data_IF_194645843275
#
_entry.id   IF_194645843275
#
_cell.length_a   1.000
_cell.length_b   1.000
_cell.length_c   1.000
_cell.angle_alpha   90.00
_cell.angle_beta   90.00
_cell.angle_gamma   90.00
#
_symmetry.space_group_name_H-M   'P 1'
#
loop_
_entity.id
_entity.type
_entity.pdbx_description
1 polymer ?
#
# COMPACT_ATOMS: atom_id res chain seq x y z
N UNK A 1 -9.16 -21.40 1.21
CA UNK A 1 -9.89 -21.07 -0.26
C UNK A 1 -9.38 -19.72 -0.90
N UNK A 2 -9.61 -18.72 0.09
CA UNK A 2 -9.61 -17.54 -0.53
C UNK A 2 -8.24 -17.07 0.19
N UNK A 3 -7.29 -17.33 0.69
CA UNK A 3 -5.98 -17.42 1.50
C UNK A 3 -5.36 -18.24 -0.11
N UNK A 4 -5.73 -19.16 -0.64
CA UNK A 4 -4.25 -19.99 -1.57
C UNK A 4 -4.41 -18.91 -2.83
N UNK A 5 -5.30 -18.46 -3.27
CA UNK A 5 -5.55 -17.61 -4.30
C UNK A 5 -5.56 -15.85 -4.44
N UNK A 6 -5.46 -15.76 -2.82
CA UNK A 6 -5.03 -14.18 -2.57
C UNK A 6 -3.68 -13.39 -3.52
N UNK A 7 -4.27 -12.00 -4.47
CA UNK A 7 -3.54 -11.74 -5.17
C UNK A 7 -1.97 -11.31 -4.26
N UNK A 8 -1.98 -11.89 -3.48
CA UNK A 8 -0.53 -10.65 -2.60
C UNK A 8 0.73 -12.21 -2.71
N UNK A 9 0.01 -13.61 -3.04
CA UNK A 9 1.63 -14.39 -3.84
C UNK A 9 1.74 -14.24 -4.90
N UNK A 10 1.21 -12.76 -5.80
CA UNK A 10 1.80 -12.94 -7.16
C UNK A 10 2.48 -11.58 -6.96
N UNK A 11 1.80 -10.18 -6.02
CA UNK A 11 2.54 -9.15 -5.71
C UNK A 11 3.68 -9.10 -4.98
N UNK A 12 4.05 -9.70 -4.07
CA UNK A 12 5.09 -10.04 -2.75
C UNK A 12 6.17 -10.31 -3.39
N UNK A 13 6.87 -11.07 -4.49
CA UNK A 13 7.65 -11.95 -5.47
C UNK A 13 7.58 -10.49 -6.09
N UNK A 14 7.28 -9.50 -7.00
CA UNK A 14 7.30 -8.76 -7.34
C UNK A 14 8.06 -7.38 -6.41
N UNK A 15 7.31 -7.37 -5.69
CA UNK A 15 7.87 -5.96 -4.61
C UNK A 15 9.37 -6.52 -3.88
N UNK A 16 9.46 -7.99 -3.50
CA UNK A 16 10.55 -8.51 -3.15
C UNK A 16 12.16 -7.96 -4.25
N UNK A 17 11.66 -8.28 -5.34
CA UNK A 17 12.45 -8.22 -6.80
C UNK A 17 12.70 -6.32 -7.04
N UNK A 18 12.20 -5.59 -6.61
CA UNK A 18 12.67 -4.17 -6.54
C UNK A 18 13.67 -3.63 -6.42
N UNK A 19 14.42 -3.78 -7.66
CA UNK A 19 15.55 -2.61 -7.02
C UNK A 19 15.98 -1.37 -7.31
N UNK A 20 16.16 -0.33 -6.03
CA UNK A 20 15.60 0.90 -6.29
C UNK A 20 16.95 1.19 -5.34
N UNK A 21 17.70 2.53 -5.84
CA UNK A 21 18.75 3.10 -5.14
C UNK A 21 18.40 3.88 -3.92
N UNK A 22 17.07 4.34 -3.90
CA UNK A 22 16.62 4.94 -2.49
C UNK A 22 15.49 4.91 -2.15
N UNK A 23 15.15 4.55 -0.64
CA UNK A 23 14.33 4.77 -0.07
C UNK A 23 12.41 5.46 -1.25
N UNK A 24 12.64 6.36 -1.68
CA UNK A 24 11.54 6.96 -2.21
C UNK A 24 11.37 6.50 -3.35
N UNK A 25 12.32 5.92 -4.39
CA UNK A 25 12.60 5.43 -5.44
C UNK A 25 11.51 3.65 -5.40
N UNK A 26 12.47 3.22 -4.04
CA UNK A 26 11.64 1.46 -3.93
C UNK A 26 9.86 1.66 -3.04
N UNK A 27 9.35 3.01 -2.63
CA UNK A 27 7.92 3.05 -2.50
C UNK A 27 7.38 3.41 -3.33
N UNK A 28 7.71 4.34 -4.45
CA UNK A 28 7.19 4.57 -5.44
C UNK A 28 7.10 3.31 -6.44
N UNK A 29 7.97 2.37 -6.30
CA UNK A 29 7.70 1.55 -7.53
C UNK A 29 6.93 0.04 -6.73
N UNK A 30 7.09 0.13 -5.71
CA UNK A 30 5.89 -0.43 -4.70
C UNK A 30 4.36 -0.01 -4.66
N UNK A 31 4.35 0.94 -5.21
CA UNK A 31 2.85 1.57 -4.73
C UNK A 31 2.64 1.39 -6.87
N UNK A 32 3.48 1.56 -7.38
CA UNK A 32 2.96 1.03 -9.04
C UNK A 32 2.76 -0.44 -9.14
N UNK A 33 3.29 -0.76 -8.59
CA UNK A 33 3.23 -2.12 -8.56
C UNK A 33 1.78 -2.69 -7.98
N UNK A 34 1.43 -2.10 -6.83
CA UNK A 34 0.10 -2.63 -6.11
C UNK A 34 -1.01 -1.99 -7.01
N UNK A 35 -0.52 -1.13 -7.43
CA UNK A 35 -2.02 -0.14 -8.02
C UNK A 35 -1.75 -0.56 -9.45
N UNK A 36 -1.06 -1.43 -10.52
CA UNK A 36 -1.33 -1.88 -11.28
C UNK A 36 -1.52 -3.17 -11.12
N UNK A 37 -1.35 -4.28 -9.91
CA UNK A 37 -1.80 -5.65 -10.24
C UNK A 37 -2.99 -5.67 -9.65
N UNK A 38 -3.37 -4.68 -8.31
CA UNK A 38 -4.79 -4.41 -8.02
C UNK A 38 -5.82 -3.82 -8.70
N UNK A 39 -5.42 -3.04 -9.43
CA UNK A 39 -5.99 -2.00 -10.62
C UNK A 39 -7.27 -2.82 -11.22
N UNK A 40 -6.41 -3.91 -11.82
CA UNK A 40 -7.26 -4.94 -12.57
C UNK A 40 -8.33 -6.03 -11.85
N UNK A 41 -8.62 -6.01 -10.37
CA UNK A 41 -9.31 -6.91 -9.54
C UNK A 41 -10.20 -5.98 -8.78
N UNK A 42 -11.36 -4.96 -9.17
CA UNK A 42 -12.39 -4.39 -8.38
C UNK A 42 -13.02 -5.23 -7.52
N UNK A 43 -13.32 -6.15 -7.84
CA UNK A 43 -13.58 -7.54 -6.76
C UNK A 43 -13.12 -7.56 -5.59
N UNK A 44 -11.81 -7.33 -5.45
CA UNK A 44 -10.69 -7.11 -4.14
C UNK A 44 -11.52 -6.44 -3.15
N UNK A 45 -11.63 -5.54 -3.81
CA UNK A 45 -11.85 -4.56 -2.62
C UNK A 45 -13.45 -4.51 -2.24
N UNK A 46 -14.36 -5.17 -3.09
CA UNK A 46 -15.55 -5.05 -2.62
C UNK A 46 -15.77 -6.36 -1.49
N UNK A 47 -14.91 -7.43 -1.64
CA UNK A 47 -14.58 -8.91 -0.62
C UNK A 47 -13.97 -7.78 0.12
N UNK A 48 -12.75 -7.33 0.22
CA UNK A 48 -12.82 -6.24 1.45
C UNK A 48 -13.55 -5.68 2.29
N UNK A 49 -14.27 -4.98 1.53
CA UNK A 49 -15.81 -4.48 2.63
C UNK A 49 -16.60 -5.20 3.31
N UNK A 50 -17.03 -6.35 2.38
CA UNK A 50 -17.88 -7.32 2.81
C UNK A 50 -17.21 -8.33 4.33
N UNK A 51 -15.94 -8.17 4.19
CA UNK A 51 -15.18 -9.21 4.88
C UNK A 51 -15.27 -8.06 6.31
N UNK A 52 -15.21 -6.88 6.15
CA UNK A 52 -14.77 -6.14 7.44
C UNK A 52 -16.49 -6.00 8.04
N UNK A 53 -17.31 -5.04 7.07
CA UNK A 53 -18.60 -5.44 7.69
C UNK A 53 -19.22 -6.58 8.45
N UNK A 54 -19.54 -7.68 7.23
CA UNK A 54 -20.11 -9.33 7.72
C UNK A 54 -18.79 -9.59 9.13
N UNK A 55 -18.23 -10.02 8.64
CA UNK A 55 -16.98 -10.41 9.57
C UNK A 55 -16.32 -10.45 10.83
N UNK A 56 -16.12 -8.79 10.48
CA UNK A 56 -15.16 -7.82 11.29
C UNK A 56 -13.99 -8.07 11.32
N UNK A 57 -13.42 -8.63 9.91
CA UNK A 57 -11.82 -8.59 9.23
C UNK A 57 -11.36 -10.00 10.05
N UNK A 58 -11.82 -10.92 10.39
CA UNK A 58 -11.62 -12.16 10.96
C UNK A 58 -10.73 -12.97 9.64
N UNK A 59 -10.99 -12.49 8.51
CA UNK A 59 -10.05 -13.67 7.77
C UNK A 59 -9.20 -12.61 7.55
N UNK A 60 -9.00 -11.55 6.98
CA UNK A 60 -8.09 -10.65 6.90
C UNK A 60 -6.78 -10.48 8.24
N UNK A 61 -7.56 -10.77 9.34
CA UNK A 61 -6.71 -11.08 10.38
C UNK A 61 -5.54 -12.47 10.28
N UNK A 62 -6.14 -13.20 9.95
CA UNK A 62 -5.47 -14.37 8.93
C UNK A 62 -4.44 -14.04 7.91
N UNK A 63 -4.67 -13.66 7.02
CA UNK A 63 -4.14 -12.65 5.80
C UNK A 63 -3.06 -12.12 6.45
N UNK A 64 -3.10 -11.05 7.16
CA UNK A 64 -2.20 -10.08 7.71
C UNK A 64 -1.53 -11.23 8.94
N UNK A 65 -1.67 -12.12 9.33
CA UNK A 65 -0.77 -13.08 9.96
C UNK A 65 0.01 -13.51 9.28
N UNK A 66 -0.41 -13.92 8.00
CA UNK A 66 0.24 -14.94 6.81
C UNK A 66 1.50 -14.23 6.37
N UNK A 67 0.93 -12.68 5.88
CA UNK A 67 1.61 -11.95 4.96
C UNK A 67 2.65 -10.84 5.84
N UNK A 68 2.21 -10.66 7.06
CA UNK A 68 3.22 -9.06 7.95
C UNK A 68 4.76 -9.67 7.93
N UNK A 69 4.99 -11.17 8.72
CA UNK A 69 6.03 -11.80 8.41
C UNK A 69 7.29 -11.82 7.29
N UNK A 70 6.40 -11.49 6.39
CA UNK A 70 7.35 -11.83 4.77
C UNK A 70 7.40 -9.96 4.47
N UNK A 71 6.35 -8.95 5.01
CA UNK A 71 6.33 -7.36 4.47
C UNK A 71 7.23 -6.98 5.48
N UNK A 72 7.41 -7.37 6.59
CA UNK A 72 7.94 -6.53 7.38
C UNK A 72 9.60 -6.80 7.44
N UNK A 73 10.24 -7.36 6.94
CA UNK A 73 11.61 -8.01 6.48
C UNK A 73 12.17 -6.70 5.61
N UNK A 74 11.47 -6.39 4.87
CA UNK A 74 11.56 -5.23 3.52
C UNK A 74 11.33 -3.94 3.83
N UNK A 75 10.50 -3.90 4.88
CA UNK A 75 10.49 -2.23 5.24
C UNK A 75 12.11 -1.97 6.26
N UNK A 76 12.16 -3.45 7.46
CA UNK A 76 13.19 -3.33 7.91
C UNK A 76 14.82 -2.72 7.85
N UNK A 77 15.03 -3.73 6.39
CA UNK A 77 15.91 -3.33 5.20
C UNK A 77 16.25 -2.28 4.82
N UNK A 78 15.20 -1.56 4.16
CA UNK A 78 14.91 -0.45 3.85
C UNK A 78 15.21 0.58 5.07
N UNK A 79 14.69 0.79 6.10
CA UNK A 79 15.37 1.43 7.17
C UNK A 79 16.88 1.63 7.28
N UNK A 80 17.23 0.31 7.61
CA UNK A 80 18.77 0.01 7.87
C UNK A 80 19.58 0.66 6.60
N UNK A 81 19.15 0.27 5.06
CA UNK A 81 20.48 0.89 4.32
C UNK A 81 19.86 1.93 3.64
N UNK A 82 18.20 2.59 3.87
CA UNK A 82 18.26 4.30 3.63
C UNK A 82 18.07 5.15 4.73
N UNK A 83 19.32 5.82 5.16
CA UNK A 83 19.57 6.96 6.36
C UNK A 83 18.42 8.00 6.24
N UNK A 84 17.82 8.19 5.03
CA UNK A 84 16.96 9.72 4.94
C UNK A 84 15.52 9.17 5.55
N UNK A 85 15.13 7.49 5.72
CA UNK A 85 13.85 7.80 6.38
C UNK A 85 13.93 8.15 7.63
N UNK A 86 13.04 8.88 8.47
CA UNK A 86 12.99 9.42 9.73
C UNK A 86 12.59 7.45 10.60
N UNK A 87 12.87 8.24 12.07
CA UNK A 87 13.31 6.82 12.64
C UNK A 87 11.38 6.34 13.08
N UNK A 88 10.85 5.61 12.06
CA UNK A 88 9.53 5.21 12.38
C UNK A 88 9.75 3.75 12.83
N UNK A 89 8.97 3.18 14.05
CA UNK A 89 8.65 1.78 13.59
C UNK A 89 8.35 1.21 12.33
N UNK A 90 9.19 0.17 11.98
CA UNK A 90 8.55 -0.87 10.68
C UNK A 90 7.38 -1.02 10.46
N UNK A 91 6.35 -1.71 11.63
CA UNK A 91 5.10 -2.04 11.58
C UNK A 91 4.59 -0.54 11.35
N UNK A 92 4.33 0.72 11.69
CA UNK A 92 3.94 1.90 11.55
C UNK A 92 4.27 2.53 9.93
N UNK A 93 5.49 2.31 9.44
CA UNK A 93 5.28 2.52 7.96
C UNK A 93 4.86 1.54 7.18
N UNK A 94 4.57 0.45 7.48
CA UNK A 94 3.97 -0.72 6.51
C UNK A 94 2.38 -0.13 6.78
N UNK A 95 1.63 0.07 8.13
CA UNK A 95 0.63 0.35 8.33
C UNK A 95 0.36 1.07 7.56
N UNK A 96 1.16 2.42 7.56
CA UNK A 96 0.42 3.52 7.07
C UNK A 96 0.83 3.69 5.44
N UNK A 97 1.65 3.12 4.82
CA UNK A 97 1.63 3.21 3.58
C UNK A 97 0.71 1.95 3.63
N UNK A 98 -0.49 1.44 3.76
CA UNK A 98 -1.03 0.24 3.61
C UNK A 98 -2.77 1.21 3.75
N UNK A 99 -2.03 2.21 4.56
CA UNK A 99 -3.70 3.13 4.88
C UNK A 99 -3.63 3.69 3.95
N UNK A 100 -2.32 4.62 3.22
CA UNK A 100 -2.63 5.85 2.29
C UNK A 100 -3.16 5.08 0.69
N UNK A 101 -2.82 3.29 0.40
CA UNK A 101 -3.41 2.83 -0.52
C UNK A 101 -4.63 2.80 -0.14
N UNK A 102 -5.23 2.23 0.81
CA UNK A 102 -6.47 1.86 0.84
C UNK A 102 -7.87 2.90 0.83
N UNK A 103 -6.95 4.17 1.83
CA UNK A 103 -7.54 5.73 1.12
C UNK A 103 -8.09 6.02 0.01
N UNK A 104 -6.58 6.02 -1.35
CA UNK A 104 -6.79 6.31 -2.24
C UNK A 104 -8.31 5.85 -3.28
N UNK A 105 -8.03 4.19 -2.95
CA UNK A 105 -9.29 3.37 -3.55
C UNK A 105 -10.55 3.74 -3.07
N UNK A 106 -10.62 3.81 -1.61
CA UNK A 106 -11.85 3.57 -0.99
C UNK A 106 -12.45 5.09 -1.79
N UNK A 107 -11.71 6.18 -1.50
CA UNK A 107 -12.45 7.51 -1.58
C UNK A 107 -12.30 7.54 -3.25
N UNK A 108 -11.83 6.99 -4.37
CA UNK A 108 -12.12 6.70 -5.66
C UNK A 108 -13.87 6.42 -5.42
N UNK A 109 -14.18 5.57 -4.79
CA UNK A 109 -15.57 5.19 -4.91
C UNK A 109 -16.52 5.76 -4.44
N UNK A 110 -15.87 6.76 -3.66
CA UNK A 110 -17.29 7.60 -3.21
C UNK A 110 -17.35 9.22 -3.99
N UNK A 111 -16.42 8.97 -4.60
CA UNK A 111 -16.06 10.63 -5.43
C UNK A 111 -16.91 10.34 -6.74
N UNK A 112 -16.79 9.32 -7.52
CA UNK A 112 -17.08 9.10 -8.66
C UNK A 112 -18.42 9.78 -8.87
N UNK A 113 -18.46 10.22 -9.82
CA UNK A 113 -19.49 11.33 -10.39
C UNK A 113 -19.96 12.79 -9.35
N UNK A 114 -18.83 13.24 -8.82
CA UNK A 114 -19.17 13.97 -7.97
C UNK A 114 -18.14 15.10 -8.46
N UNK A 115 -18.29 16.29 -8.00
CA UNK A 115 -17.20 17.67 -8.30
C UNK A 115 -15.86 17.44 -8.09
N UNK A 116 -15.67 16.87 -6.73
CA UNK A 116 -14.56 16.31 -6.37
C UNK A 116 -13.60 15.59 -7.53
N UNK A 117 -14.03 14.52 -8.19
CA UNK A 117 -13.93 13.38 -9.53
C UNK A 117 -13.11 14.29 -10.48
N UNK A 118 -14.33 15.01 -11.10
CA UNK A 118 -14.35 16.20 -11.98
C UNK A 118 -12.86 17.43 -11.76
N UNK A 119 -12.37 17.60 -10.72
CA UNK A 119 -11.87 18.17 -10.12
C UNK A 119 -10.51 17.68 -9.42
N UNK A 120 -9.96 16.70 -9.46
CA UNK A 120 -8.84 15.64 -9.07
C UNK A 120 -8.08 15.57 -10.65
N UNK A 121 -7.03 15.50 -10.50
CA UNK A 121 -5.78 15.58 -11.65
C UNK A 121 -5.78 13.80 -11.86
N UNK A 122 -5.36 13.60 -13.36
CA UNK A 122 -4.97 12.07 -13.74
C UNK A 122 -4.25 11.39 -12.80
N UNK A 123 -3.34 12.24 -12.26
CA UNK A 123 -1.69 11.58 -11.35
C UNK A 123 -2.38 11.63 -10.09
N UNK A 124 -3.91 11.20 -9.42
CA UNK A 124 -4.15 11.67 -8.17
C UNK A 124 -3.35 10.52 -7.12
N UNK A 125 -3.01 9.59 -7.92
CA UNK A 125 -2.45 8.57 -6.99
C UNK A 125 -0.88 8.79 -6.82
N UNK A 126 0.08 9.32 -7.90
CA UNK A 126 0.89 9.97 -7.57
C UNK A 126 1.48 10.82 -6.50
N UNK A 127 0.52 11.72 -6.30
CA UNK A 127 0.10 12.42 -5.42
C UNK A 127 0.13 12.45 -4.06
N UNK A 128 -1.12 11.08 -3.82
CA UNK A 128 -0.94 10.10 -2.40
C UNK A 128 0.14 9.67 -1.96
N UNK A 129 0.93 9.33 -3.34
CA UNK A 129 2.40 8.53 -2.52
C UNK A 129 3.76 9.77 -2.21
N UNK A 130 3.45 10.84 -2.44
CA UNK A 130 4.05 12.09 -2.55
C UNK A 130 3.96 12.30 -1.16
N UNK A 131 2.65 12.90 -0.62
CA UNK A 131 2.03 13.24 0.24
C UNK A 131 2.78 11.80 1.92
N UNK A 132 2.41 10.50 1.76
CA UNK A 132 3.17 9.59 2.10
C UNK A 132 4.51 9.61 2.04
N UNK A 133 5.29 10.15 1.39
CA UNK A 133 6.74 10.22 1.54
C UNK A 133 7.29 11.34 2.09
N UNK A 134 6.44 12.80 1.95
CA UNK A 134 6.78 13.84 2.81
C UNK A 134 6.67 13.40 4.53
N UNK A 135 5.63 12.81 4.79
CA UNK A 135 5.89 12.51 5.71
C UNK A 135 6.64 11.13 6.30
N UNK A 136 7.56 10.36 5.81
CA UNK A 136 8.22 9.26 6.04
C UNK A 136 9.82 9.75 5.96
N UNK A 137 10.04 10.63 4.75
CA UNK A 137 11.11 11.00 4.44
C UNK A 137 11.90 12.45 5.32
N UNK A 138 12.94 12.29 5.54
CA UNK A 138 13.38 13.07 6.30
C UNK A 138 13.81 14.54 5.50
N UNK A 139 13.31 15.36 6.21
CA UNK A 139 13.71 17.37 5.23
C UNK A 139 15.19 17.00 5.57
N UNK A 140 15.86 17.55 4.13
CA UNK A 140 17.14 18.27 4.39
C UNK A 140 16.84 19.24 5.33
N UNK A 141 18.02 19.19 5.67
CA UNK A 141 18.52 20.35 6.96
C UNK A 141 18.73 21.45 5.77
#
# INVERSE_FOLDING_TARGET
>A
IIIDKHPYKQILPLIQKIEAESAEEFIREAARTLVTELGNRPDLLKLFFIELVEFNGKHVSKLLAEVAPKILPIFEKLIRVRKNLRKIPPPVLVRSFIGMFFSYYFTELLIKGSIIEQLSPKNSFDLFVDIYLHGVIKESA
#
